data_IF_667698428470
#
_entry.id   IF_667698428470
#
_cell.length_a   1.000
_cell.length_b   1.000
_cell.length_c   1.000
_cell.angle_alpha   90.00
_cell.angle_beta   90.00
_cell.angle_gamma   90.00
#
_symmetry.space_group_name_H-M   'P 1'
#
loop_
_entity.id
_entity.type
_entity.pdbx_description
1 polymer ?
#
# COMPACT_ATOMS: atom_id res chain seq x y z
N UNK A 1 18.21 20.73 -0.68
CA UNK A 1 16.99 20.18 -0.15
C UNK A 1 16.92 19.26 -1.52
N UNK A 2 17.19 17.88 -2.61
CA UNK A 2 16.49 17.69 -3.50
C UNK A 2 15.35 17.19 -3.24
N UNK A 3 14.06 18.31 -4.06
CA UNK A 3 12.88 17.78 -4.75
C UNK A 3 13.05 16.68 -5.53
N UNK A 4 13.15 15.13 -4.30
CA UNK A 4 12.41 14.37 -5.64
C UNK A 4 11.21 14.53 -6.20
N UNK A 5 11.68 14.25 -7.61
CA UNK A 5 10.05 14.40 -8.48
C UNK A 5 9.55 13.21 -8.14
N UNK A 6 7.66 13.17 -7.82
CA UNK A 6 7.02 12.58 -7.20
C UNK A 6 6.46 11.99 -8.56
N UNK A 7 6.12 10.65 -8.76
CA UNK A 7 5.41 10.19 -9.60
C UNK A 7 3.60 10.07 -9.25
N UNK A 8 2.84 10.45 -10.31
CA UNK A 8 1.37 10.60 -9.79
C UNK A 8 0.81 9.86 -11.09
N UNK A 9 0.48 8.35 -10.43
CA UNK A 9 -0.18 7.48 -11.28
C UNK A 9 -1.48 8.03 -11.71
N UNK A 10 -2.19 8.01 -12.67
CA UNK A 10 -3.78 8.22 -12.84
C UNK A 10 -4.12 7.07 -13.17
N UNK A 11 -4.06 5.85 -12.79
CA UNK A 11 -5.21 4.51 -12.72
C UNK A 11 -3.91 3.40 -11.82
N UNK A 12 -4.91 2.62 -11.60
CA UNK A 12 -4.28 1.04 -10.56
C UNK A 12 -3.14 0.79 -11.84
N UNK A 13 -3.12 0.67 -13.02
CA UNK A 13 -2.14 -0.29 -13.98
C UNK A 13 -1.09 0.99 -14.04
N UNK A 14 -1.20 2.24 -13.92
CA UNK A 14 -0.43 3.01 -13.81
C UNK A 14 0.44 2.69 -12.35
N UNK A 15 -0.18 2.93 -11.64
CA UNK A 15 0.18 2.87 -10.41
C UNK A 15 1.23 1.06 -10.41
N UNK A 16 0.91 -0.17 -10.85
CA UNK A 16 1.16 -1.26 -11.18
C UNK A 16 2.53 -1.35 -11.92
N UNK A 17 2.43 -0.62 -12.73
CA UNK A 17 3.40 -0.72 -13.53
C UNK A 17 4.83 0.22 -13.08
N UNK A 18 4.78 1.41 -11.92
CA UNK A 18 5.65 1.51 -11.15
C UNK A 18 6.14 0.73 -10.51
N UNK A 19 5.46 -0.11 -9.38
CA UNK A 19 5.14 -0.89 -8.39
C UNK A 19 6.44 -2.32 -8.74
N UNK A 20 5.86 -2.34 -10.37
CA UNK A 20 6.84 -3.68 -10.71
C UNK A 20 8.59 -4.01 -10.61
N UNK A 21 8.82 -1.83 -10.52
CA UNK A 21 10.40 -2.47 -9.77
C UNK A 21 10.46 -2.30 -8.83
N UNK A 22 10.73 -3.05 -8.12
CA UNK A 22 10.91 -3.78 -6.53
C UNK A 22 12.76 -2.72 -5.92
N UNK A 23 12.98 -1.89 -6.48
CA UNK A 23 14.08 -1.33 -6.07
C UNK A 23 13.66 0.51 -5.90
N UNK A 24 12.31 0.73 -6.46
CA UNK A 24 12.21 2.04 -6.28
C UNK A 24 11.60 2.58 -4.62
N UNK A 25 12.09 3.59 -3.93
CA UNK A 25 11.46 3.85 -2.90
C UNK A 25 9.88 3.96 -2.77
N UNK A 26 8.97 3.66 -1.95
CA UNK A 26 7.93 4.19 -2.14
C UNK A 26 7.30 5.50 -1.86
N UNK A 27 8.10 6.08 -1.09
CA UNK A 27 7.63 7.77 -0.75
C UNK A 27 7.70 9.06 -2.21
N UNK A 28 8.33 8.12 -2.96
CA UNK A 28 8.44 8.75 -4.19
C UNK A 28 6.90 8.90 -5.49
N UNK A 29 6.04 8.05 -4.75
CA UNK A 29 4.89 8.27 -5.28
C UNK A 29 3.65 9.03 -4.59
N UNK A 30 3.12 9.48 -5.61
CA UNK A 30 2.11 10.34 -4.93
C UNK A 30 0.44 9.60 -5.63
N UNK A 31 -0.50 9.07 -4.51
CA UNK A 31 -1.41 8.31 -5.30
C UNK A 31 -2.62 9.25 -4.82
N UNK A 32 -2.60 10.34 -4.77
CA UNK A 32 -4.02 11.36 -4.24
C UNK A 32 -4.77 11.39 -5.49
N UNK A 33 -4.40 10.79 -6.45
CA UNK A 33 -5.56 10.27 -7.58
C UNK A 33 -6.04 8.95 -7.76
N UNK A 34 -5.55 8.18 -7.12
CA UNK A 34 -5.87 6.83 -6.38
C UNK A 34 -6.76 6.98 -5.75
N UNK A 35 -7.96 6.12 -5.71
CA UNK A 35 -9.17 5.64 -4.85
C UNK A 35 -9.16 4.82 -4.71
N UNK A 36 -8.85 3.23 -5.40
CA UNK A 36 -8.50 1.79 -5.30
C UNK A 36 -7.61 1.11 -5.47
N UNK A 37 -7.72 0.56 -4.20
CA UNK A 37 -5.90 0.55 -4.19
C UNK A 37 -6.17 -1.32 -4.01
N UNK A 38 -6.60 -1.80 -4.48
CA UNK A 38 -6.91 -3.23 -4.57
C UNK A 38 -6.06 -4.30 -5.55
N UNK A 39 -5.51 -4.79 -4.54
CA UNK A 39 -4.54 -6.05 -5.01
C UNK A 39 -3.16 -5.16 -5.86
N UNK A 40 -2.65 -3.86 -5.40
CA UNK A 40 -1.98 -3.13 -5.69
C UNK A 40 -0.06 -3.77 -5.58
N UNK A 41 -0.23 -4.47 -4.67
CA UNK A 41 0.85 -5.59 -4.18
C UNK A 41 0.34 -6.86 -4.06
N UNK A 42 -0.48 -7.75 -4.83
CA UNK A 42 -0.61 -8.42 -4.55
C UNK A 42 0.43 -9.88 -5.15
N UNK A 43 0.32 -10.49 -4.24
CA UNK A 43 1.87 -11.83 -4.60
C UNK A 43 3.01 -11.25 -4.71
N UNK A 44 3.31 -9.80 -4.31
CA UNK A 44 4.79 -8.81 -4.65
C UNK A 44 5.87 -9.88 -3.79
N UNK A 45 6.79 -10.05 -4.70
CA UNK A 45 8.11 -10.65 -4.16
C UNK A 45 8.80 -9.55 -3.42
N UNK A 46 8.61 -8.46 -3.62
CA UNK A 46 9.46 -7.13 -2.95
C UNK A 46 9.48 -6.90 -1.45
N UNK A 47 11.00 -6.76 -1.33
CA UNK A 47 11.55 -7.11 -0.01
C UNK A 47 11.19 -6.01 1.00
N UNK A 48 11.18 -4.68 -0.14
CA UNK A 48 12.24 -3.76 0.75
C UNK A 48 10.76 -2.20 0.50
N UNK A 49 9.31 -1.98 1.48
CA UNK A 49 8.80 -1.23 1.54
C UNK A 49 8.94 0.42 1.98
N UNK A 50 10.18 0.44 2.44
CA UNK A 50 10.63 1.94 2.94
C UNK A 50 9.51 3.28 1.64
N UNK A 51 9.22 3.91 2.46
CA UNK A 51 8.38 4.99 2.21
C UNK A 51 7.00 4.67 1.92
N UNK A 52 6.29 3.36 2.22
CA UNK A 52 5.12 3.25 1.94
C UNK A 52 4.44 3.81 3.22
N UNK A 53 4.79 4.31 4.22
CA UNK A 53 4.44 4.45 5.29
C UNK A 53 4.28 6.20 5.45
N UNK A 54 4.40 6.88 4.19
CA UNK A 54 4.43 7.91 4.05
C UNK A 54 3.33 8.42 2.67
N UNK A 55 2.83 7.17 2.42
CA UNK A 55 1.49 7.22 1.53
C UNK A 55 0.31 7.82 2.53
N UNK A 56 -0.19 9.04 1.85
CA UNK A 56 -1.66 9.66 1.84
C UNK A 56 -2.73 8.58 1.38
N UNK A 57 -3.40 7.91 2.92
CA UNK A 57 -4.51 7.15 2.13
C UNK A 57 -5.89 7.40 2.80
N UNK A 58 -5.52 8.67 2.89
CA UNK A 58 -7.06 9.25 3.64
C UNK A 58 -8.16 8.80 3.02
N UNK A 59 -8.28 9.42 1.00
CA UNK A 59 -9.04 9.53 0.84
C UNK A 59 -9.36 8.18 -0.36
N UNK A 60 -8.45 6.93 -0.08
CA UNK A 60 -8.61 5.60 -0.59
C UNK A 60 -10.33 5.06 -0.15
N UNK A 61 -10.73 4.28 -1.38
CA UNK A 61 -12.14 3.43 -0.65
C UNK A 61 -11.83 1.91 -0.71
N UNK A 62 -11.25 1.55 -1.60
CA UNK A 62 -11.03 0.09 -1.76
C UNK A 62 -9.54 -0.13 -1.57
N UNK A 63 -9.33 -1.15 -0.47
CA UNK A 63 -7.88 -1.68 -0.49
C UNK A 63 -8.39 -3.33 -0.11
N UNK A 64 -9.40 -3.51 -1.01
CA UNK A 64 -9.60 -5.25 -1.22
C UNK A 64 -7.92 -5.78 -1.81
N UNK A 65 -7.88 -6.70 -0.49
CA UNK A 65 -6.16 -7.55 -0.74
C UNK A 65 -5.24 -6.86 -0.95
N UNK A 66 -4.95 -5.46 -0.69
CA UNK A 66 -3.85 -4.56 -1.93
C UNK A 66 -2.51 -5.87 -1.34
N UNK A 67 -2.37 -6.35 0.08
CA UNK A 67 -1.04 -6.95 0.06
C UNK A 67 -1.37 -8.96 0.07
N UNK A 68 -2.67 -9.07 -0.49
CA UNK A 68 -2.80 -10.92 -0.65
C UNK A 68 -1.61 -11.52 -0.78
N UNK A 69 -1.08 -12.33 -0.15
CA UNK A 69 0.01 -13.32 -0.73
C UNK A 69 1.44 -12.56 -0.64
N UNK A 70 1.68 -10.74 -0.20
CA UNK A 70 2.86 -10.07 -0.31
C UNK A 70 3.71 -10.54 0.57
N UNK A 71 4.09 -11.97 1.13
CA UNK A 71 4.76 -12.84 1.75
C UNK A 71 6.21 -12.16 2.56
N UNK A 72 6.21 -11.14 1.77
CA UNK A 72 7.75 -9.94 1.81
C UNK A 72 7.11 -9.03 3.21
N UNK A 73 6.14 -8.68 3.41
CA UNK A 73 5.56 -7.65 3.70
C UNK A 73 6.20 -7.47 5.46
N UNK A 74 6.59 -6.66 5.75
CA UNK A 74 6.75 -6.38 7.52
C UNK A 74 7.20 -5.05 7.53
N UNK A 75 6.65 -3.70 7.00
CA UNK A 75 6.40 -2.61 7.19
C UNK A 75 5.53 -2.19 8.30
N UNK A 76 5.70 -1.10 8.80
CA UNK A 76 4.68 -0.26 9.85
C UNK A 76 3.91 0.51 8.86
N UNK A 77 2.56 0.51 8.92
CA UNK A 77 1.58 1.04 8.09
C UNK A 77 0.47 1.71 9.12
N UNK A 78 0.71 1.85 10.63
CA UNK A 78 -0.18 2.06 11.83
C UNK A 78 -0.94 3.63 11.80
N UNK A 79 0.05 4.19 10.64
CA UNK A 79 -0.16 6.07 11.21
C UNK A 79 -1.12 6.25 9.50
N UNK A 80 -1.62 5.19 8.75
CA UNK A 80 -2.65 5.26 7.66
C UNK A 80 -4.04 5.78 8.32
N UNK A 81 -4.88 6.88 8.00
CA UNK A 81 -5.71 7.16 8.13
C UNK A 81 -6.58 6.27 6.98
N UNK A 82 -7.63 5.24 7.54
CA UNK A 82 -7.93 4.54 6.74
C UNK A 82 -9.85 4.60 6.89
N UNK A 83 -10.13 5.88 7.90
CA UNK A 83 -11.35 5.50 7.57
C UNK A 83 -12.75 6.27 6.44
N UNK A 84 -11.92 6.30 5.44
CA UNK A 84 -13.14 6.38 4.36
C UNK A 84 -13.15 4.87 3.34
N UNK A 85 -12.14 3.62 4.10
CA UNK A 85 -12.21 2.61 3.16
C UNK A 85 -13.41 1.39 3.93
N UNK A 86 -13.64 1.64 2.67
CA UNK A 86 -15.42 0.57 2.47
C UNK A 86 -15.21 -0.85 2.70
N UNK A 87 -13.75 -1.62 2.18
CA UNK A 87 -13.34 -3.03 1.58
C UNK A 87 -12.08 -2.88 1.90
N UNK A 88 -11.59 -3.65 3.28
CA UNK A 88 -10.41 -4.54 3.23
C UNK A 88 -10.22 -5.97 3.51
N UNK A 89 -11.23 -6.66 2.86
CA UNK A 89 -11.41 -8.07 2.12
C UNK A 89 -10.02 -8.65 2.06
N UNK A 90 -9.77 -9.61 2.66
CA UNK A 90 -8.24 -10.51 2.41
C UNK A 90 -7.13 -9.29 2.64
N UNK A 91 -7.43 -8.38 2.97
CA UNK A 91 -6.12 -7.16 2.98
C UNK A 91 -4.63 -7.48 3.14
N UNK A 92 -4.70 -8.94 4.32
CA UNK A 92 -2.99 -9.18 4.56
C UNK A 92 -3.15 -11.57 4.66
N UNK A 93 -4.44 -11.39 3.66
CA UNK A 93 -4.16 -12.71 3.32
C UNK A 93 -3.14 -13.43 2.95
N UNK A 94 -2.47 -13.94 3.50
CA UNK A 94 -1.23 -14.73 2.89
C UNK A 94 0.34 -14.08 3.62
N UNK A 95 0.05 -13.08 4.51
CA UNK A 95 1.17 -12.37 4.48
C UNK A 95 1.87 -13.06 5.84
N UNK A 96 2.77 -13.86 5.65
CA UNK A 96 3.34 -14.80 6.40
C UNK A 96 4.72 -13.89 7.19
N UNK A 97 4.89 -13.46 6.94
CA UNK A 97 5.99 -12.34 7.69
C UNK A 97 5.75 -11.01 8.57
N UNK A 98 4.35 -10.67 8.44
CA UNK A 98 3.61 -10.07 9.19
C UNK A 98 3.17 -9.88 10.46
N UNK A 99 4.09 -9.95 11.26
CA UNK A 99 4.32 -10.17 12.74
C UNK A 99 3.76 -9.39 13.50
N UNK A 100 2.98 -7.92 12.95
CA UNK A 100 2.35 -7.21 13.65
C UNK A 100 0.98 -6.78 12.86
N UNK A 101 -0.21 -6.92 13.02
CA UNK A 101 -1.04 -5.68 12.29
C UNK A 101 -1.30 -4.48 12.76
N UNK A 102 -1.17 -3.61 11.79
CA UNK A 102 -1.84 -2.16 12.24
C UNK A 102 -2.90 -1.81 13.16
N UNK A 103 -2.91 -0.83 14.44
CA UNK A 103 -3.81 -0.81 15.50
C UNK A 103 -5.01 -0.47 14.53
N UNK A 104 -5.67 -0.34 13.40
CA UNK A 104 -6.42 -0.32 13.08
C UNK A 104 -7.37 -1.04 12.48
N UNK A 105 -6.47 -2.13 12.19
CA UNK A 105 -7.10 -3.57 11.52
C UNK A 105 -7.77 -4.09 12.33
N UNK A 106 -7.52 -4.41 13.34
CA UNK A 106 -8.44 -4.79 14.61
C UNK A 106 -9.42 -3.88 15.24
N UNK A 107 -9.64 -2.68 14.63
CA UNK A 107 -10.86 -2.23 14.73
C UNK A 107 -11.92 -1.80 13.77
N UNK A 108 -11.49 -2.64 12.71
CA UNK A 108 -12.06 -2.50 11.05
C UNK A 108 -12.70 -3.72 11.45
N UNK A 109 -14.34 -3.70 11.56
CA UNK A 109 -15.17 -4.47 11.62
C UNK A 109 -14.90 -5.43 13.12
#
# INVERSE_FOLDING_TARGET
>A
MKVTKKHIPKSNEELKALLEDTSMHLGGIDISAITDLSQVFAGSTRENFEGLETWDVSHVINMYGIFANATCLNHDISNWDVSRVEDMSDMFAGCDNLTAYPRWYRAWG
#
